data_IF_667899284843
#
_entry.id   IF_667899284843
#
_cell.length_a   1.000
_cell.length_b   1.000
_cell.length_c   1.000
_cell.angle_alpha   90.00
_cell.angle_beta   90.00
_cell.angle_gamma   90.00
#
_symmetry.space_group_name_H-M   'P 1'
#
loop_
_entity.id
_entity.type
_entity.pdbx_description
1 polymer ?
#
# COMPACT_ATOMS: atom_id res chain seq x y z
N UNK A 1 14.91 -6.01 5.12
CA UNK A 1 13.74 -6.60 5.65
C UNK A 1 12.72 -6.61 4.81
N UNK A 2 12.59 -8.17 4.66
CA UNK A 2 11.63 -8.87 3.56
C UNK A 2 9.60 -7.86 3.89
N UNK A 3 9.12 -8.14 3.08
CA UNK A 3 7.28 -7.64 3.42
C UNK A 3 7.14 -8.28 4.49
N UNK A 4 6.80 -9.66 4.72
CA UNK A 4 6.27 -10.40 6.12
C UNK A 4 7.00 -9.84 7.53
N UNK A 5 8.05 -9.61 7.23
CA UNK A 5 8.90 -9.18 8.78
C UNK A 5 8.64 -7.40 8.60
N UNK A 6 8.34 -6.79 7.64
CA UNK A 6 7.79 -5.27 7.97
C UNK A 6 6.32 -5.24 8.43
N UNK A 7 5.63 -6.45 7.92
CA UNK A 7 4.15 -6.12 8.02
C UNK A 7 4.23 -6.88 9.66
N UNK A 8 4.77 -7.68 10.12
CA UNK A 8 4.53 -8.16 11.46
C UNK A 8 5.28 -6.79 12.32
N UNK A 9 6.24 -6.68 11.68
CA UNK A 9 6.39 -5.08 13.10
C UNK A 9 5.30 -4.48 13.24
N UNK A 10 4.84 -4.13 11.81
CA UNK A 10 3.32 -3.58 12.00
C UNK A 10 2.20 -4.00 13.06
N UNK A 11 1.93 -5.00 12.77
CA UNK A 11 1.31 -5.66 13.69
C UNK A 11 2.07 -6.09 14.99
N UNK A 12 3.07 -6.04 15.23
CA UNK A 12 3.61 -5.77 16.98
C UNK A 12 3.40 -4.32 17.29
N UNK A 13 3.79 -3.40 16.78
CA UNK A 13 3.34 -1.99 17.13
C UNK A 13 1.92 -1.69 17.37
N UNK A 14 1.18 -1.99 15.87
CA UNK A 14 -0.11 -1.11 16.20
C UNK A 14 -1.25 -1.99 16.20
N UNK A 15 -1.28 -3.41 16.15
CA UNK A 15 -1.96 -4.17 15.75
C UNK A 15 -3.46 -4.08 17.40
N UNK A 16 -2.90 -3.87 18.25
CA UNK A 16 -4.16 -3.70 19.25
C UNK A 16 -4.81 -2.21 19.60
N UNK A 17 -4.08 -1.54 19.05
CA UNK A 17 -4.84 -0.09 18.79
C UNK A 17 -5.74 -0.16 17.33
N UNK A 18 -5.21 -0.77 16.58
CA UNK A 18 -5.92 -0.78 14.93
C UNK A 18 -7.46 -2.13 15.59
N UNK A 19 -7.41 -2.84 16.28
CA UNK A 19 -8.19 -3.60 16.87
C UNK A 19 -9.34 -3.13 17.58
N UNK A 20 -8.41 -2.16 18.32
CA UNK A 20 -9.88 -1.65 19.32
C UNK A 20 -10.29 -0.44 18.27
N UNK A 21 -9.78 0.34 17.36
CA UNK A 21 -10.21 1.16 16.01
C UNK A 21 -11.21 1.03 14.99
N UNK A 22 -11.15 -0.64 14.77
CA UNK A 22 -11.55 -1.01 13.92
C UNK A 22 -11.55 -0.97 12.53
N UNK A 23 -11.70 -1.76 11.25
CA UNK A 23 -11.23 -1.54 10.38
C UNK A 23 -11.62 -0.73 9.72
N UNK A 24 -12.74 0.01 9.02
CA UNK A 24 -13.79 1.00 8.91
C UNK A 24 -13.06 2.53 9.03
N UNK A 25 -12.41 2.60 10.77
CA UNK A 25 -11.73 3.37 11.06
C UNK A 25 -10.25 3.83 10.78
N UNK A 26 -9.62 2.21 10.42
CA UNK A 26 -8.25 2.72 10.09
C UNK A 26 -8.10 2.22 8.45
N UNK A 27 -9.45 2.37 7.77
CA UNK A 27 -9.35 2.20 6.74
C UNK A 27 -9.81 4.13 6.40
N UNK A 28 -9.97 4.80 7.14
CA UNK A 28 -10.33 6.39 6.69
C UNK A 28 -8.81 6.48 7.25
N UNK A 29 -7.54 6.24 8.14
CA UNK A 29 -6.15 6.66 8.59
C UNK A 29 -5.65 6.37 7.07
N UNK A 30 -6.23 5.14 6.24
CA UNK A 30 -4.90 5.01 5.34
C UNK A 30 -5.48 5.59 3.95
N UNK A 31 -6.55 6.49 3.74
CA UNK A 31 -6.82 7.09 2.51
C UNK A 31 -6.41 8.92 3.06
N UNK A 32 -6.29 8.72 4.89
CA UNK A 32 -5.68 10.43 4.53
C UNK A 32 -4.33 10.47 4.10
N UNK A 33 -3.76 9.27 4.52
CA UNK A 33 -2.37 9.14 4.28
C UNK A 33 -2.11 9.48 2.49
N UNK A 34 -2.63 9.04 2.12
CA UNK A 34 -3.27 8.56 0.45
C UNK A 34 -3.73 9.90 -0.28
N UNK A 35 -4.45 10.83 0.54
CA UNK A 35 -4.34 12.32 0.62
C UNK A 35 -3.25 12.63 0.47
N UNK A 36 -2.50 12.60 1.52
CA UNK A 36 -1.22 13.64 2.04
C UNK A 36 0.24 13.27 0.50
N UNK A 37 0.14 12.33 0.43
CA UNK A 37 1.13 11.18 -1.23
C UNK A 37 0.22 12.36 -2.19
N UNK A 38 -0.93 12.44 -2.40
CA UNK A 38 -1.45 12.90 -3.16
C UNK A 38 -1.60 14.28 -3.30
N UNK A 39 -0.98 14.88 -2.64
CA UNK A 39 -1.19 16.11 -2.26
C UNK A 39 0.09 16.97 -2.51
N UNK A 40 0.81 16.50 -2.28
CA UNK A 40 2.36 16.27 -2.49
C UNK A 40 2.49 16.43 -3.75
N UNK A 41 2.07 15.39 -4.74
CA UNK A 41 2.37 14.78 -6.04
C UNK A 41 2.00 16.05 -7.05
N UNK A 42 0.78 16.35 -6.90
CA UNK A 42 -0.19 17.73 -7.05
C UNK A 42 0.84 18.92 -6.97
N UNK A 43 2.30 19.04 -5.95
CA UNK A 43 2.77 20.63 -5.57
C UNK A 43 3.94 20.12 -6.00
N UNK A 44 4.31 19.02 -6.97
CA UNK A 44 5.64 18.43 -7.58
C UNK A 44 6.65 18.87 -5.76
N UNK A 45 6.49 18.56 -4.88
CA UNK A 45 7.70 18.93 -4.26
C UNK A 45 8.30 17.36 -3.49
N UNK A 46 9.92 17.33 -4.67
CA UNK A 46 10.26 16.09 -4.90
C UNK A 46 10.99 15.44 -3.58
N UNK A 47 11.47 16.21 -2.48
CA UNK A 47 11.83 15.53 -1.16
C UNK A 47 11.12 15.10 -0.72
N UNK A 48 9.74 15.82 -0.15
CA UNK A 48 8.59 15.22 0.46
C UNK A 48 7.71 13.87 0.08
N UNK A 49 7.86 13.40 -0.51
CA UNK A 49 7.64 12.11 -0.93
C UNK A 49 7.34 10.68 -0.40
N UNK A 50 8.94 10.29 0.18
CA UNK A 50 9.36 9.33 0.57
C UNK A 50 8.86 9.30 2.32
N UNK A 51 8.71 10.32 3.11
CA UNK A 51 7.78 10.10 4.39
C UNK A 51 6.30 9.53 3.92
N UNK A 52 5.53 10.02 3.15
CA UNK A 52 3.66 9.97 2.70
C UNK A 52 4.17 8.52 2.13
N UNK A 53 4.97 7.61 1.51
CA UNK A 53 4.80 7.06 0.68
C UNK A 53 5.05 5.72 1.64
N UNK A 54 6.02 6.12 2.54
CA UNK A 54 6.35 5.16 3.66
C UNK A 54 4.47 4.61 4.63
N UNK A 55 4.56 6.19 4.93
CA UNK A 55 3.55 6.02 5.96
C UNK A 55 1.76 5.25 5.29
N UNK A 56 1.72 5.58 3.84
CA UNK A 56 0.50 4.43 3.19
C UNK A 56 0.84 3.15 3.44
N UNK A 57 2.41 2.52 3.22
CA UNK A 57 2.57 1.44 3.16
C UNK A 57 2.04 0.62 4.50
N UNK A 58 2.51 1.43 5.43
CA UNK A 58 2.74 1.04 7.11
C UNK A 58 1.29 0.89 7.31
N UNK A 59 0.22 1.91 6.31
CA UNK A 59 -1.27 1.80 7.32
C UNK A 59 -2.04 0.81 6.40
N UNK A 60 -1.55 0.62 5.01
CA UNK A 60 -2.05 -0.86 4.20
C UNK A 60 -1.92 -1.87 4.91
N UNK A 61 -0.09 -2.61 5.64
CA UNK A 61 -0.10 -3.08 6.29
C UNK A 61 -0.67 -3.36 7.71
N UNK A 62 -1.16 -2.58 8.26
CA UNK A 62 -1.97 -2.04 9.42
C UNK A 62 -3.21 -2.67 8.70
N UNK A 63 -4.05 -2.39 7.91
CA UNK A 63 -5.20 -3.09 7.42
C UNK A 63 -5.23 -4.89 6.77
N UNK A 64 -4.01 -5.07 6.51
CA UNK A 64 -3.78 -6.34 6.13
C UNK A 64 -3.63 -7.36 7.65
N UNK A 65 -3.04 -6.79 8.09
CA UNK A 65 -3.11 -7.42 9.38
C UNK A 65 -4.36 -7.42 10.47
N UNK A 66 -5.34 -6.60 10.01
CA UNK A 66 -6.92 -6.80 10.46
C UNK A 66 -7.35 -7.66 9.53
N UNK A 67 -7.24 -7.54 8.10
CA UNK A 67 -8.04 -8.75 7.07
C UNK A 67 -7.19 -10.14 7.71
N UNK A 68 -6.38 -10.01 8.17
CA UNK A 68 -5.88 -11.72 8.40
C UNK A 68 -4.72 -11.91 6.91
N UNK A 69 -4.55 -10.78 6.49
CA UNK A 69 -4.09 -10.90 4.94
C UNK A 69 -2.69 -11.49 4.86
N UNK A 70 -1.67 -12.28 4.79
CA UNK A 70 -0.35 -12.08 3.98
C UNK A 70 0.31 -11.74 2.77
N UNK A 71 0.35 -10.32 2.66
CA UNK A 71 0.49 -9.55 1.92
C UNK A 71 1.81 -10.31 1.06
N UNK A 72 2.71 -10.14 1.47
CA UNK A 72 4.29 -10.97 0.52
C UNK A 72 3.89 -12.13 0.11
N UNK A 73 2.56 -13.00 0.03
CA UNK A 73 2.22 -13.99 -0.43
C UNK A 73 1.24 -13.80 -1.31
N UNK A 74 0.28 -12.51 -1.31
CA UNK A 74 -0.53 -12.62 -2.42
C UNK A 74 0.05 -11.41 -3.31
N UNK A 75 1.26 -11.01 -3.31
CA UNK A 75 1.80 -10.18 -4.56
C UNK A 75 2.74 -11.18 -5.34
N UNK A 76 3.02 -12.30 -5.02
CA UNK A 76 3.87 -13.80 -5.58
C UNK A 76 3.01 -13.61 -6.74
N UNK A 77 1.69 -13.54 -7.23
CA UNK A 77 1.45 -13.56 -8.24
C UNK A 77 1.95 -12.83 -9.37
N UNK A 78 2.85 -11.80 -9.24
CA UNK A 78 3.63 -10.48 -10.03
C UNK A 78 5.39 -11.09 -9.79
N UNK A 79 5.46 -12.45 -9.38
CA UNK A 79 7.00 -13.04 -9.30
C UNK A 79 7.95 -13.07 -11.03
N UNK A 80 6.81 -13.72 -11.68
CA UNK A 80 7.60 -13.73 -13.04
C UNK A 80 6.87 -12.36 -14.26
N UNK A 81 6.64 -11.72 -13.61
CA UNK A 81 5.66 -10.23 -14.71
C UNK A 81 4.34 -10.39 -14.52
N UNK A 82 3.91 -9.76 -15.26
CA UNK A 82 2.14 -9.49 -15.09
C UNK A 82 1.11 -10.44 -15.05
N UNK A 83 0.38 -10.67 -14.12
CA UNK A 83 -0.32 -11.54 -13.75
C UNK A 83 -1.14 -12.12 -14.63
N UNK A 84 -1.47 -11.52 -15.67
CA UNK A 84 -1.94 -11.68 -16.89
C UNK A 84 -1.63 -11.89 -18.08
N UNK A 85 -0.60 -11.29 -18.62
CA UNK A 85 0.66 -11.56 -19.72
C UNK A 85 1.49 -12.12 -19.91
N UNK A 86 2.36 -12.38 -18.58
CA UNK A 86 2.96 -12.77 -17.75
C UNK A 86 4.78 -11.97 -18.42
N UNK A 87 4.61 -11.22 -19.22
CA UNK A 87 5.58 -10.20 -19.80
C UNK A 87 6.07 -9.16 -18.37
N UNK A 88 7.23 -9.24 -18.95
CA UNK A 88 8.58 -7.82 -18.14
C UNK A 88 8.77 -7.05 -19.46
N UNK A 89 8.39 -5.76 -20.06
CA UNK A 89 7.55 -5.08 -19.64
C UNK A 89 6.07 -5.78 -19.96
N UNK A 90 5.19 -5.00 -18.89
CA UNK A 90 3.55 -5.43 -19.60
C UNK A 90 3.19 -4.84 -20.73
N UNK A 91 2.49 -6.05 -21.69
CA UNK A 91 1.60 -5.39 -23.05
C UNK A 91 0.39 -5.58 -22.80
N UNK A 92 -0.28 -5.87 -21.47
CA UNK A 92 -1.76 -5.55 -21.56
C UNK A 92 -2.08 -4.55 -22.35
N UNK A 93 -3.21 -4.58 -23.55
CA UNK A 93 -4.37 -3.40 -23.54
C UNK A 93 -5.14 -2.44 -22.99
N UNK A 94 -4.70 -2.86 -21.73
CA UNK A 94 -5.59 -1.62 -20.87
C UNK A 94 -5.45 -0.27 -20.71
N UNK A 95 -6.29 0.32 -21.35
CA UNK A 95 -5.90 1.73 -20.95
C UNK A 95 -5.40 2.80 -20.22
N UNK A 96 -5.07 3.22 -19.90
CA UNK A 96 -4.89 3.76 -18.54
C UNK A 96 -6.04 4.56 -17.81
N UNK A 97 -6.35 4.38 -16.64
CA UNK A 97 -7.16 5.22 -16.14
C UNK A 97 -7.01 6.56 -16.73
N UNK A 98 -7.90 7.47 -17.34
CA UNK A 98 -7.72 8.86 -17.28
C UNK A 98 -7.76 9.59 -16.17
N UNK A 99 -7.39 9.31 -15.47
CA UNK A 99 -6.64 10.92 -14.52
C UNK A 99 -5.28 11.35 -14.91
N UNK A 100 -5.75 12.51 -15.68
CA UNK A 100 -4.23 13.03 -15.83
C UNK A 100 -4.38 13.98 -14.27
N UNK A 101 -3.08 13.75 -13.32
CA UNK A 101 -3.13 14.64 -12.57
C UNK A 101 -2.20 16.07 -12.76
#
# INVERSE_FOLDING_TARGET
>A
MEIREFQNLMHKIYYSRDKKRGLARTFVWFIEEVGELAKLIREGKKSDFKEEVGDVFAWFLSLANLLDVNVEKEIEKYKEGCPKCKKIPCQCTYDFPSFQF
#
